data_IF_954042359570
#
_entry.id   IF_954042359570
#
_cell.length_a   1.000
_cell.length_b   1.000
_cell.length_c   1.000
_cell.angle_alpha   90.00
_cell.angle_beta   90.00
_cell.angle_gamma   90.00
#
_symmetry.space_group_name_H-M   'P 1'
#
loop_
_entity.id
_entity.type
_entity.pdbx_description
1 polymer ?
#
# COMPACT_ATOMS: atom_id res chain seq x y z
N UNK A 1 15.24 -0.19 16.22
CA UNK A 1 14.76 -0.25 14.64
C UNK A 1 15.30 1.52 13.79
N UNK A 2 15.83 1.11 12.86
CA UNK A 2 16.24 2.00 12.14
C UNK A 2 15.35 3.48 11.70
N UNK A 3 15.20 4.06 11.94
CA UNK A 3 14.19 5.23 11.27
C UNK A 3 15.22 6.48 10.33
N UNK A 4 14.57 6.50 9.15
CA UNK A 4 14.90 7.68 8.04
C UNK A 4 14.97 9.07 8.75
N UNK A 5 15.81 9.63 8.50
CA UNK A 5 15.51 11.09 8.97
C UNK A 5 14.55 11.47 8.20
N UNK A 6 13.85 11.12 7.09
CA UNK A 6 12.68 11.77 6.63
C UNK A 6 11.19 11.56 7.40
N UNK A 7 11.33 10.61 8.54
CA UNK A 7 10.30 9.98 8.96
C UNK A 7 10.70 10.56 10.34
N UNK A 8 11.25 11.25 10.97
CA UNK A 8 11.51 11.58 12.20
C UNK A 8 10.54 12.62 12.63
N UNK A 9 10.20 12.44 13.98
CA UNK A 9 8.85 12.91 14.47
C UNK A 9 7.90 12.95 13.82
N UNK A 10 7.39 12.13 12.85
CA UNK A 10 5.98 11.70 12.68
C UNK A 10 5.36 10.74 13.64
N UNK A 11 4.07 10.59 13.76
CA UNK A 11 3.22 10.17 14.31
C UNK A 11 3.38 8.60 14.15
N UNK A 12 4.26 7.63 14.89
CA UNK A 12 4.09 6.42 14.57
C UNK A 12 3.23 5.54 15.10
N UNK A 13 2.33 4.42 15.24
CA UNK A 13 1.54 3.69 15.59
C UNK A 13 1.78 2.89 15.24
N UNK A 14 1.29 1.01 16.34
CA UNK A 14 1.76 0.28 16.45
C UNK A 14 0.48 -1.01 15.93
N UNK A 15 0.95 -1.65 14.48
CA UNK A 15 0.44 -2.01 13.59
C UNK A 15 -0.22 -3.40 14.53
N UNK A 16 -1.35 -3.85 14.02
CA UNK A 16 -2.15 -5.27 14.34
C UNK A 16 -1.20 -6.61 14.46
N UNK A 17 -1.21 -7.08 15.60
CA UNK A 17 -0.24 -8.38 15.78
C UNK A 17 -0.25 -9.34 14.48
N UNK A 18 -1.34 -9.22 13.64
CA UNK A 18 -1.50 -9.67 12.36
C UNK A 18 -0.60 -9.57 11.33
N UNK A 19 -0.14 -8.61 11.14
CA UNK A 19 0.63 -7.90 10.39
C UNK A 19 1.89 -8.13 10.92
N UNK A 20 2.29 -7.83 11.73
CA UNK A 20 4.07 -8.42 12.57
C UNK A 20 4.07 -9.53 12.53
N UNK A 21 2.89 -10.40 12.63
CA UNK A 21 3.37 -11.80 12.94
C UNK A 21 3.59 -12.09 10.90
N UNK A 22 2.86 -11.65 10.09
CA UNK A 22 2.87 -11.73 8.80
C UNK A 22 3.86 -11.73 7.91
N UNK A 23 4.43 -10.36 8.37
CA UNK A 23 5.62 -9.51 8.01
C UNK A 23 7.30 -10.55 8.59
N UNK A 24 6.89 -11.03 9.60
CA UNK A 24 8.12 -11.85 9.86
C UNK A 24 8.51 -12.62 9.81
N UNK A 25 7.71 -13.95 8.56
CA UNK A 25 7.65 -14.58 7.39
C UNK A 25 8.59 -14.44 6.27
N UNK A 26 8.19 -13.06 6.40
CA UNK A 26 8.98 -12.98 5.00
C UNK A 26 10.33 -12.11 5.12
N UNK A 27 10.86 -12.25 6.60
CA UNK A 27 12.40 -11.18 6.67
C UNK A 27 12.31 -9.83 6.92
N UNK A 28 11.03 -9.04 7.42
CA UNK A 28 10.86 -7.82 7.71
C UNK A 28 10.80 -7.70 8.98
N UNK A 29 11.50 -7.03 10.01
CA UNK A 29 12.14 -6.70 10.77
C UNK A 29 11.09 -6.02 12.14
N UNK A 30 10.60 -5.20 11.42
CA UNK A 30 9.67 -4.24 12.18
C UNK A 30 8.80 -3.78 11.19
N UNK A 31 7.54 -3.67 11.86
CA UNK A 31 6.19 -2.70 10.95
C UNK A 31 6.04 -2.02 11.85
N UNK A 32 5.47 -0.61 11.25
CA UNK A 32 5.37 0.53 11.56
C UNK A 32 3.97 1.15 10.75
N UNK A 33 2.72 1.60 11.54
CA UNK A 33 2.22 2.27 10.91
C UNK A 33 2.72 3.73 10.89
N UNK A 34 2.18 4.75 10.22
CA UNK A 34 2.19 5.81 9.84
C UNK A 34 0.91 6.72 9.66
N UNK A 35 0.82 7.73 10.80
CA UNK A 35 -0.96 8.28 11.16
C UNK A 35 -0.55 9.79 10.24
N UNK A 36 0.16 10.60 9.97
CA UNK A 36 0.64 11.64 9.54
C UNK A 36 0.93 12.22 8.22
N UNK A 37 0.22 13.21 7.83
CA UNK A 37 0.08 13.82 6.53
C UNK A 37 1.18 14.22 5.82
N UNK A 38 2.81 14.16 6.91
CA UNK A 38 3.65 14.59 6.22
C UNK A 38 4.60 13.28 5.62
N UNK A 39 4.15 12.35 5.53
CA UNK A 39 4.20 10.82 5.57
C UNK A 39 3.37 11.20 3.98
N UNK A 40 4.16 10.98 2.48
CA UNK A 40 3.32 11.06 1.24
C UNK A 40 2.90 9.63 1.26
N UNK A 41 3.75 8.66 1.39
CA UNK A 41 3.67 7.01 0.70
C UNK A 41 4.01 6.09 2.23
N UNK A 42 3.99 4.98 1.78
CA UNK A 42 4.19 3.92 2.63
C UNK A 42 5.60 3.50 2.19
N UNK A 43 6.51 3.37 2.46
CA UNK A 43 8.17 2.93 2.17
C UNK A 43 8.65 1.33 3.20
N UNK A 44 10.06 1.25 3.07
CA UNK A 44 10.96 0.73 3.09
C UNK A 44 12.03 1.33 3.42
N UNK A 45 12.73 1.05 4.47
CA UNK A 45 14.37 0.68 4.58
C UNK A 45 14.97 0.31 5.48
N UNK A 46 16.00 -0.49 5.02
CA UNK A 46 16.41 -1.94 4.89
C UNK A 46 15.51 -2.47 5.07
N UNK A 47 15.82 -3.43 5.98
CA UNK A 47 13.85 -4.72 6.52
C UNK A 47 12.62 -4.50 7.35
N UNK A 48 12.76 -2.99 7.83
CA UNK A 48 11.87 -2.28 8.29
C UNK A 48 10.68 -1.45 7.53
N UNK A 49 9.33 -1.82 7.34
CA UNK A 49 8.58 -1.05 6.75
C UNK A 49 7.72 -0.07 7.31
N UNK A 50 7.11 0.91 7.12
CA UNK A 50 6.50 1.93 6.89
C UNK A 50 4.97 2.00 6.50
N UNK A 51 3.87 1.95 6.65
CA UNK A 51 2.91 2.22 6.22
C UNK A 51 1.84 3.44 6.47
N UNK A 52 1.27 3.91 5.90
CA UNK A 52 0.62 5.25 5.73
C UNK A 52 -0.62 4.44 5.63
N UNK A 53 -1.06 5.17 6.95
CA UNK A 53 -2.65 4.68 7.32
C UNK A 53 -3.55 5.63 7.23
N UNK A 54 -3.33 6.44 6.34
CA UNK A 54 -3.86 7.96 6.38
C UNK A 54 -3.72 8.39 4.50
N UNK A 55 -4.85 9.47 4.03
CA UNK A 55 -4.69 9.94 3.03
C UNK A 55 -5.37 9.83 1.78
N UNK A 56 -5.58 10.02 0.65
CA UNK A 56 -6.66 9.50 -0.79
C UNK A 56 -6.28 8.26 -1.08
N UNK A 57 -7.13 7.79 -1.79
CA UNK A 57 -6.86 6.41 -2.23
C UNK A 57 -7.63 5.75 -3.13
N UNK A 58 -8.20 6.72 -3.82
CA UNK A 58 -8.56 6.25 -5.22
C UNK A 58 -7.86 5.73 -6.33
N UNK A 59 -6.67 6.00 -6.14
CA UNK A 59 -5.69 5.06 -7.27
C UNK A 59 -5.67 3.41 -6.77
N UNK A 60 -6.05 3.27 -5.83
CA UNK A 60 -5.83 2.06 -5.48
C UNK A 60 -7.50 1.50 -5.76
N UNK A 61 -8.10 2.01 -6.07
CA UNK A 61 -9.69 1.35 -6.80
C UNK A 61 -9.57 0.76 -8.54
N UNK A 62 -8.40 1.63 -9.00
CA UNK A 62 -7.94 1.24 -10.44
C UNK A 62 -7.92 0.15 -10.49
N UNK A 63 -7.85 -0.99 -11.31
CA UNK A 63 -7.27 -1.63 -12.24
C UNK A 63 -5.83 -1.67 -11.87
N UNK A 64 -4.24 -2.76 -12.16
CA UNK A 64 -5.18 -4.12 -10.86
C UNK A 64 -5.53 -4.24 -9.63
N UNK A 65 -5.01 -2.88 -8.83
CA UNK A 65 -4.83 -2.80 -7.28
C UNK A 65 -6.63 -3.41 -6.57
N UNK A 66 -7.48 -2.46 -7.57
CA UNK A 66 -8.75 -2.86 -7.18
C UNK A 66 -9.04 -2.92 -5.92
N UNK A 67 -9.01 -2.55 -4.95
CA UNK A 67 -9.06 -2.31 -3.42
C UNK A 67 -10.82 -1.76 -3.63
N UNK A 68 -11.69 -2.38 -2.25
CA UNK A 68 -13.07 -2.33 -2.11
C UNK A 68 -13.24 -1.31 -0.80
N UNK A 69 -12.32 -1.62 0.16
CA UNK A 69 -12.47 -1.11 1.33
C UNK A 69 -11.17 0.04 1.60
N UNK A 70 -10.78 0.75 2.44
CA UNK A 70 -9.83 1.23 2.83
C UNK A 70 -8.56 0.20 3.83
N UNK A 71 -9.89 -0.71 4.37
CA UNK A 71 -8.74 -1.87 4.94
C UNK A 71 -7.60 -2.42 3.92
N UNK A 72 -8.89 -2.56 3.00
CA UNK A 72 -7.93 -3.44 1.82
C UNK A 72 -6.92 -2.75 1.12
N UNK A 73 -6.22 -1.40 0.91
CA UNK A 73 -5.50 -0.45 0.72
C UNK A 73 -4.74 -0.56 1.80
N UNK A 74 -5.36 -0.14 3.05
CA UNK A 74 -3.65 -0.84 3.66
C UNK A 74 -2.72 -1.63 4.00
N UNK A 75 -3.63 -3.06 4.01
CA UNK A 75 -3.44 -4.33 3.76
C UNK A 75 -2.36 -4.53 1.87
N UNK A 76 -3.14 -3.87 1.05
CA UNK A 76 -1.96 -3.79 -0.01
C UNK A 76 -0.72 -3.23 0.43
N UNK A 77 -0.75 -1.86 0.60
CA UNK A 77 0.47 -1.41 0.72
C UNK A 77 1.78 -1.84 1.88
N UNK A 78 0.68 -2.22 2.86
CA UNK A 78 1.71 -3.45 3.41
C UNK A 78 2.67 -4.85 2.74
N UNK A 79 1.41 -5.35 2.15
CA UNK A 79 2.15 -6.32 1.25
C UNK A 79 2.66 -6.13 0.23
N UNK A 80 2.55 -4.39 -0.58
CA UNK A 80 3.64 -4.40 -1.61
C UNK A 80 4.97 -4.06 -0.73
N UNK A 81 5.01 -3.23 0.53
CA UNK A 81 6.50 -3.25 1.20
C UNK A 81 6.78 -4.48 1.45
N UNK A 82 6.19 -5.25 1.82
CA UNK A 82 6.34 -6.83 2.67
C UNK A 82 7.47 -7.44 0.99
N UNK A 83 6.59 -7.38 -0.01
CA UNK A 83 6.75 -7.87 -1.46
C UNK A 83 8.82 -7.10 -1.72
N UNK A 84 8.75 -5.77 -1.10
CA UNK A 84 10.28 -5.30 -1.52
C UNK A 84 11.61 -5.80 -0.58
N UNK A 85 10.68 -6.59 0.68
CA UNK A 85 11.95 -7.15 1.47
C UNK A 85 11.64 -8.89 1.10
N UNK A 86 10.85 -9.06 0.47
CA UNK A 86 11.12 -10.77 0.14
C UNK A 86 11.90 -10.73 -1.08
N UNK A 87 11.37 -9.79 -2.14
CA UNK A 87 12.37 -10.00 -2.94
C UNK A 87 14.10 -9.07 -3.00
N UNK A 88 14.32 -9.13 -2.01
CA UNK A 88 15.34 -8.23 -1.59
C UNK A 88 15.71 -7.07 -2.64
N UNK A 89 14.34 -6.29 -3.04
CA UNK A 89 15.35 -5.04 -3.66
C UNK A 89 15.76 -4.00 -2.88
N UNK A 90 16.86 -3.17 -3.37
CA UNK A 90 17.46 -2.38 -3.14
C UNK A 90 17.22 -1.08 -2.31
N UNK A 91 15.95 -0.78 -2.22
CA UNK A 91 14.79 0.10 -2.01
C UNK A 91 15.54 1.62 -2.81
N UNK A 92 14.53 2.67 -2.55
CA UNK A 92 14.34 3.90 -3.49
C UNK A 92 14.94 4.66 -2.48
N UNK A 93 15.70 4.60 -1.75
CA UNK A 93 15.54 5.90 -0.62
C UNK A 93 17.86 5.19 -1.09
N UNK A 94 18.04 6.34 -1.70
CA UNK A 94 19.83 6.56 -1.96
C UNK A 94 20.63 7.15 -1.00
N UNK A 95 21.46 7.04 -0.55
CA UNK A 95 22.50 7.22 0.82
C UNK A 95 22.54 8.76 0.75
N UNK A 96 21.48 9.28 0.30
CA UNK A 96 21.28 11.57 0.02
C UNK A 96 19.91 11.27 0.95
N UNK A 97 19.22 10.50 1.33
CA UNK A 97 18.06 10.82 2.34
C UNK A 97 16.83 11.61 1.27
N UNK A 98 17.27 11.78 -0.01
CA UNK A 98 16.27 12.12 -1.11
C UNK A 98 15.42 11.11 -1.42
N UNK A 99 14.18 10.98 -1.48
CA UNK A 99 13.03 9.71 -2.21
C UNK A 99 13.21 10.55 -3.68
N UNK A 100 14.58 10.02 -4.50
CA UNK A 100 14.51 10.36 -5.84
C UNK A 100 14.14 9.13 -6.59
N UNK A 101 12.33 9.55 -6.84
CA UNK A 101 11.33 8.87 -8.04
C UNK A 101 11.80 9.81 -9.12
N UNK A 102 12.55 9.49 -9.92
CA UNK A 102 12.29 9.40 -11.39
C UNK A 102 11.14 8.80 -11.58
N UNK A 103 10.20 9.53 -11.79
CA UNK A 103 9.08 9.55 -12.48
C UNK A 103 9.23 9.50 -14.10
N UNK A 104 8.68 8.41 -14.67
CA UNK A 104 8.35 8.45 -16.20
C UNK A 104 7.58 9.16 -16.49
N UNK A 105 6.87 9.43 -17.78
CA UNK A 105 6.03 10.00 -18.16
C UNK A 105 4.55 9.67 -18.25
N UNK A 106 4.81 8.12 -17.98
CA UNK A 106 3.72 6.78 -17.71
C UNK A 106 3.80 6.25 -16.29
N UNK A 107 2.97 7.12 -15.67
CA UNK A 107 2.49 6.32 -14.29
C UNK A 107 2.87 5.11 -14.35
N UNK A 108 1.74 4.23 -14.99
CA UNK A 108 1.55 2.27 -14.78
C UNK A 108 3.09 1.94 -14.97
N UNK A 109 3.72 2.30 -15.89
CA UNK A 109 5.30 2.05 -15.88
C UNK A 109 6.01 1.83 -14.59
N UNK A 110 6.05 3.04 -14.36
CA UNK A 110 6.83 3.11 -12.48
C UNK A 110 6.10 2.40 -11.79
N UNK A 111 4.92 2.16 -11.79
CA UNK A 111 4.22 1.56 -10.57
C UNK A 111 4.37 0.14 -10.94
N UNK A 112 4.08 -0.78 -12.24
CA UNK A 112 4.11 -2.09 -12.41
C UNK A 112 4.84 -2.91 -12.94
N UNK A 113 6.31 -1.88 -13.39
CA UNK A 113 7.96 -2.71 -14.23
C UNK A 113 8.75 -2.64 -12.97
N UNK A 114 9.84 -3.04 -13.13
CA UNK A 114 11.08 -2.96 -12.18
C UNK A 114 10.66 -3.80 -10.62
N UNK A 115 11.36 -3.34 -9.71
CA UNK A 115 11.06 -3.56 -8.23
C UNK A 115 9.65 -3.05 -7.72
N UNK A 116 9.33 -2.27 -8.48
CA UNK A 116 8.27 -2.43 -7.79
C UNK A 116 7.01 -2.79 -8.59
N UNK A 117 7.02 -3.10 -9.58
CA UNK A 117 5.96 -4.14 -10.93
C UNK A 117 6.01 -5.71 -10.17
N UNK A 118 7.13 -6.09 -9.12
CA UNK A 118 7.66 -7.55 -8.37
C UNK A 118 7.20 -7.10 -7.02
N UNK A 119 7.36 -5.87 -6.46
CA UNK A 119 6.31 -6.21 -5.35
C UNK A 119 5.20 -5.81 -5.40
N UNK A 120 4.61 -5.37 -6.46
CA UNK A 120 2.93 -5.62 -6.69
C UNK A 120 2.37 -6.70 -6.74
N UNK A 121 2.99 -7.55 -7.80
CA UNK A 121 2.81 -9.19 -8.22
C UNK A 121 2.86 -9.77 -7.19
N UNK A 122 3.67 -9.84 -5.82
CA UNK A 122 4.00 -10.22 -4.72
C UNK A 122 2.37 -9.81 -4.26
N UNK A 123 2.09 -8.53 -3.75
CA UNK A 123 0.64 -8.67 -2.99
C UNK A 123 -0.69 -8.83 -3.64
N UNK A 124 -0.38 -8.76 -4.79
CA UNK A 124 -1.72 -9.44 -5.66
C UNK A 124 -1.64 -10.81 -5.50
N UNK A 125 -0.36 -11.60 -5.53
CA UNK A 125 -0.13 -13.33 -5.52
C UNK A 125 -0.83 -14.28 -4.07
N UNK A 126 0.08 -12.90 -3.21
CA UNK A 126 -0.88 -13.24 -1.85
C UNK A 126 -2.51 -12.66 -1.83
N UNK A 127 -3.00 -12.29 -2.44
CA UNK A 127 -4.80 -11.60 -2.25
C UNK A 127 -4.76 -12.99 -3.15
N UNK A 128 -4.54 -13.29 -4.04
CA UNK A 128 -5.06 -14.48 -4.70
C UNK A 128 -5.10 -15.95 -4.40
N UNK A 129 -3.56 -16.25 -4.16
CA UNK A 129 -3.35 -17.54 -3.69
C UNK A 129 -3.47 -18.15 -2.55
N UNK A 130 -3.25 -16.42 -1.39
CA UNK A 130 -3.17 -16.98 0.14
C UNK A 130 -4.07 -16.24 0.65
N UNK A 131 -5.80 -16.59 0.64
CA UNK A 131 -6.59 -16.11 0.72
C UNK A 131 -7.22 -16.01 1.92
N UNK A 132 -6.83 -17.00 2.83
CA UNK A 132 -7.03 -16.69 4.22
C UNK A 132 -6.03 -16.06 5.14
N UNK A 133 -4.60 -15.89 4.66
CA UNK A 133 -4.07 -14.89 5.26
C UNK A 133 -4.38 -13.02 4.99
N UNK A 134 -4.90 -13.01 3.42
CA UNK A 134 -4.79 -11.81 3.48
C UNK A 134 -6.49 -11.42 3.52
N UNK A 135 -6.87 -12.18 4.17
CA UNK A 135 -8.97 -11.73 5.08
C UNK A 135 -8.36 -11.68 5.99
N UNK A 136 -7.46 -12.45 6.70
CA UNK A 136 -7.23 -12.15 8.12
C UNK A 136 -6.41 -10.74 8.72
N UNK A 137 -5.59 -10.49 7.42
CA UNK A 137 -4.98 -8.75 7.30
C UNK A 137 -5.74 -8.20 7.59
N UNK A 138 -6.77 -8.14 6.14
CA UNK A 138 -7.83 -7.30 5.96
C UNK A 138 -8.84 -7.07 7.52
N UNK A 139 -9.41 -7.99 7.89
CA UNK A 139 -10.06 -7.99 8.80
C UNK A 139 -9.28 -7.54 10.24
N UNK A 140 -8.36 -7.77 10.78
CA UNK A 140 -7.27 -7.13 11.09
C UNK A 140 -7.13 -5.51 11.41
N UNK A 141 -7.31 -5.33 10.34
CA UNK A 141 -6.67 -4.12 9.74
C UNK A 141 -7.93 -3.21 10.16
N UNK A 142 -9.32 -3.90 9.26
CA UNK A 142 -10.54 -3.23 9.37
C UNK A 142 -10.61 -2.98 10.99
N UNK A 143 -10.69 -3.87 12.06
CA UNK A 143 -10.93 -3.68 13.46
C UNK A 143 -9.92 -2.42 14.15
N UNK A 144 -8.96 -2.11 13.56
CA UNK A 144 -8.08 -1.32 14.28
C UNK A 144 -8.75 -0.61 13.76
N UNK A 145 -8.72 -0.04 12.52
CA UNK A 145 -9.35 1.28 11.76
C UNK A 145 -10.95 1.77 12.83
N UNK A 146 -11.72 0.70 13.03
CA UNK A 146 -12.75 1.39 13.55
C UNK A 146 -12.64 1.47 15.63
N UNK A 147 -11.54 1.26 15.33
CA UNK A 147 -11.04 2.13 17.62
C UNK A 147 -10.40 2.92 17.67
N UNK A 148 -8.96 3.07 16.13
CA UNK A 148 -8.31 3.73 15.63
C UNK A 148 -8.77 5.79 16.10
N UNK A 149 -8.20 6.18 16.90
CA UNK A 149 -8.56 7.87 17.03
C UNK A 149 -7.62 8.40 16.31
N UNK A 150 -7.73 9.03 15.14
CA UNK A 150 -6.71 9.46 13.88
C UNK A 150 -6.65 10.72 14.41
N UNK A 151 -4.87 11.06 14.67
CA UNK A 151 -4.61 12.37 14.71
C UNK A 151 -5.08 13.48 13.75
N UNK A 152 -4.94 13.03 12.18
CA UNK A 152 -5.48 14.13 11.14
C UNK A 152 -7.08 13.68 11.35
N UNK A 153 -7.96 14.78 10.79
CA UNK A 153 -9.19 14.77 10.71
C UNK A 153 -9.61 14.34 9.35
N UNK A 154 -8.38 13.65 8.56
CA UNK A 154 -8.38 13.04 7.02
C UNK A 154 -8.98 11.53 7.28
N UNK A 155 -10.16 11.52 7.47
CA UNK A 155 -10.85 10.10 6.94
C UNK A 155 -11.38 9.83 5.80
N UNK A 156 -10.78 9.63 4.95
CA UNK A 156 -11.67 9.49 3.56
C UNK A 156 -12.10 7.92 3.37
N UNK A 157 -13.50 7.72 3.21
CA UNK A 157 -14.73 6.80 3.02
C UNK A 157 -13.92 5.67 3.46
N UNK A 158 -15.35 5.15 3.79
CA UNK A 158 -14.90 3.14 4.45
C UNK A 158 -14.95 2.62 3.11
N UNK A 159 -15.25 2.61 1.55
CA UNK A 159 -15.44 2.20 0.72
C UNK A 159 -15.21 2.40 -0.83
N UNK A 160 -15.10 2.16 -1.90
CA UNK A 160 -14.81 2.96 -2.81
C UNK A 160 -15.41 3.57 -3.72
N UNK A 161 -16.36 3.11 -3.36
CA UNK A 161 -17.33 3.89 -4.32
C UNK A 161 -17.83 5.42 -4.22
N UNK A 162 -17.38 5.39 -2.14
CA UNK A 162 -17.85 6.99 -1.75
C UNK A 162 -16.68 7.47 -2.06
N UNK A 163 -15.29 6.91 -1.69
CA UNK A 163 -14.02 7.80 -1.81
C UNK A 163 -13.93 7.86 -3.69
N UNK A 164 -14.25 7.53 -4.61
CA UNK A 164 -14.43 7.80 -6.06
C UNK A 164 -15.06 8.88 -6.17
N UNK A 165 -16.45 8.84 -5.85
CA UNK A 165 -17.72 9.54 -6.06
C UNK A 165 -17.27 11.15 -5.48
N UNK A 166 -16.36 11.32 -4.07
CA UNK A 166 -16.03 12.64 -3.51
C UNK A 166 -15.44 13.04 -4.54
N UNK A 167 -13.75 12.23 -5.52
CA UNK A 167 -13.30 12.88 -5.50
C UNK A 167 -13.61 13.72 -7.15
N UNK A 168 -14.15 12.37 -7.64
CA UNK A 168 -14.56 12.84 -8.94
C UNK A 168 -15.48 13.24 -9.65
N UNK A 169 -16.68 13.31 -8.46
CA UNK A 169 -18.25 13.99 -8.74
C UNK A 169 -18.70 13.00 -9.34
N UNK A 170 -18.95 11.81 -9.52
CA UNK A 170 -19.44 10.91 -10.31
C UNK A 170 -19.73 9.39 -9.80
N UNK A 171 -20.45 8.06 -9.83
CA UNK A 171 -20.27 7.28 -9.74
C UNK A 171 -18.98 6.28 -9.75
N UNK A 172 -18.50 5.23 -9.38
CA UNK A 172 -17.43 4.41 -10.18
C UNK A 172 -18.29 3.68 -11.26
N UNK A 173 -17.41 3.66 -12.06
CA UNK A 173 -17.60 3.13 -13.91
C UNK A 173 -17.32 1.61 -13.43
N UNK A 174 -18.46 1.07 -14.30
CA UNK A 174 -18.22 -0.33 -13.97
C UNK A 174 -17.02 -0.97 -14.36
N UNK A 175 -17.09 -0.95 -15.81
CA UNK A 175 -15.74 -1.09 -16.16
C UNK A 175 -14.45 -0.40 -15.31
N UNK A 176 -13.45 -0.18 -14.66
CA UNK A 176 -12.64 0.28 -14.10
C UNK A 176 -11.19 -0.17 -15.16
N UNK A 177 -11.29 -1.09 -15.74
CA UNK A 177 -10.36 -1.60 -16.34
C UNK A 177 -10.30 -0.85 -17.84
N UNK A 178 -11.21 -0.44 -18.21
CA UNK A 178 -10.99 0.45 -19.42
C UNK A 178 -10.11 1.82 -19.20
N UNK A 179 -10.20 2.04 -18.02
CA UNK A 179 -8.72 3.15 -17.23
C UNK A 179 -7.26 2.49 -17.58
N UNK A 180 -7.59 1.58 -17.79
CA UNK A 180 -5.64 0.67 -17.57
C UNK A 180 -5.01 0.49 -19.38
N UNK A 181 -4.02 0.75 -19.51
CA UNK A 181 -3.19 0.47 -20.31
C UNK A 181 -2.99 -1.10 -20.85
N UNK A 182 -3.80 -1.46 -22.13
CA UNK A 182 -3.75 -2.93 -22.54
C UNK A 182 -2.55 -3.99 -22.21
N UNK A 183 -1.87 -3.61 -22.15
CA UNK A 183 -0.21 -4.75 -21.33
C UNK A 183 -0.27 -4.08 -20.04
N UNK A 184 -0.93 -3.85 -19.12
CA UNK A 184 -1.09 -4.01 -17.73
C UNK A 184 -2.32 -4.69 -17.64
N UNK A 185 -3.68 -4.88 -18.55
CA UNK A 185 -5.11 -5.89 -18.53
C UNK A 185 -4.17 -6.82 -18.74
N UNK A 186 -3.21 -7.25 -19.88
CA UNK A 186 -2.75 -8.72 -20.38
C UNK A 186 -1.78 -9.11 -19.45
N UNK A 187 -0.65 -8.51 -18.90
CA UNK A 187 -0.42 -8.84 -17.48
C UNK A 187 -0.72 -9.23 -16.65
N UNK A 188 -1.91 -8.56 -16.04
CA UNK A 188 -2.46 -9.41 -14.71
C UNK A 188 -4.02 -9.62 -14.66
N UNK A 189 -4.47 -9.57 -15.92
CA UNK A 189 -5.59 -10.48 -15.96
C UNK A 189 -5.75 -12.10 -15.74
N UNK A 190 -4.32 -12.83 -15.78
CA UNK A 190 -4.15 -13.91 -14.97
C UNK A 190 -3.70 -14.27 -13.69
N UNK A 191 -3.87 -13.14 -13.28
CA UNK A 191 -3.51 -13.21 -11.56
C UNK A 191 -4.88 -12.76 -10.65
#
# INVERSE_FOLDING_TARGET
MDIPKAMQGLNFVKPPREFVDFAKRYGVENVVFVDDERCERSLRFNNNIFIKITGHWDVYILFPIQAKTFSEVITLRFLHEVGHVYHKHRGSLNDTEKLNITYTSDPWRDTFTGDEGEAWFFAFKIRKYNRDDYKKLVISCEKFLEVYNYNSEIYWGNIAEEEWKRINNCPLPQDISSYCPKWLIEKYNKI
#
